data_IF_859792916964
#
_entry.id   IF_859792916964
#
_cell.length_a   1.000
_cell.length_b   1.000
_cell.length_c   1.000
_cell.angle_alpha   90.00
_cell.angle_beta   90.00
_cell.angle_gamma   90.00
#
_symmetry.space_group_name_H-M   'P 1'
#
loop_
_entity.id
_entity.type
_entity.pdbx_description
1 polymer ?
#
# COMPACT_ATOMS: atom_id res chain seq x y z
N UNK A 1 -7.37 3.56 -8.88
CA UNK A 1 -6.20 4.91 -8.98
C UNK A 1 -6.47 6.18 -7.75
N UNK A 2 -7.35 6.47 -6.98
CA UNK A 2 -7.16 7.09 -5.37
C UNK A 2 -6.53 6.71 -4.58
N UNK A 3 -6.63 5.21 -4.18
CA UNK A 3 -5.41 4.40 -3.75
C UNK A 3 -4.30 4.37 -3.78
N UNK A 4 -3.61 4.30 -4.82
CA UNK A 4 -2.63 4.82 -5.83
C UNK A 4 -1.86 6.59 -5.27
N UNK A 5 -2.82 6.91 -5.84
CA UNK A 5 -2.81 8.51 -5.61
C UNK A 5 -2.22 8.75 -3.92
N UNK A 6 -2.98 8.23 -2.98
CA UNK A 6 -3.30 8.63 -1.80
C UNK A 6 -1.53 7.81 -1.33
N UNK A 7 -1.09 6.73 -1.89
CA UNK A 7 0.42 5.84 -1.25
C UNK A 7 1.48 6.66 -1.87
N UNK A 8 1.32 7.71 -3.12
CA UNK A 8 2.27 7.89 -3.39
C UNK A 8 2.26 9.56 -2.87
N UNK A 9 0.99 9.98 -2.54
CA UNK A 9 1.20 11.06 -2.09
C UNK A 9 1.82 10.79 -0.21
N UNK A 10 1.42 9.77 0.47
CA UNK A 10 2.61 9.72 1.22
C UNK A 10 3.46 9.32 1.20
N UNK A 11 4.14 8.76 0.56
CA UNK A 11 5.53 8.67 0.40
C UNK A 11 6.38 9.02 -0.34
N UNK A 12 6.18 10.04 -0.85
CA UNK A 12 6.38 11.01 -1.54
C UNK A 12 6.45 12.45 -1.02
N UNK A 13 5.83 12.26 -0.45
CA UNK A 13 5.14 13.85 0.21
C UNK A 13 6.08 14.25 1.35
N UNK A 14 6.22 12.85 2.05
CA UNK A 14 7.05 12.63 3.59
C UNK A 14 8.21 12.60 3.48
N UNK A 15 8.65 11.18 2.60
CA UNK A 15 9.95 10.83 2.24
C UNK A 15 11.35 11.64 1.30
N UNK A 16 10.34 12.58 0.57
CA UNK A 16 11.18 13.60 0.20
C UNK A 16 10.87 15.26 0.59
N UNK A 17 10.52 14.86 1.51
CA UNK A 17 10.55 16.61 2.30
C UNK A 17 11.61 17.40 2.60
N UNK A 18 12.51 17.39 1.45
CA UNK A 18 13.41 18.70 2.01
C UNK A 18 13.00 20.04 2.37
N UNK A 19 13.22 20.32 3.77
CA UNK A 19 12.71 21.28 4.61
C UNK A 19 13.40 22.77 3.59
N UNK A 20 14.24 22.84 2.81
CA UNK A 20 14.99 23.91 2.19
C UNK A 20 14.92 24.13 0.87
N UNK A 21 14.09 23.10 0.53
CA UNK A 21 13.62 22.95 -1.03
C UNK A 21 12.18 23.34 -1.02
N UNK A 22 11.24 23.54 -0.37
CA UNK A 22 9.79 23.51 -0.27
C UNK A 22 9.55 23.97 1.46
N UNK A 23 9.00 24.71 1.49
CA UNK A 23 8.09 25.77 3.17
C UNK A 23 7.55 24.71 4.00
N UNK A 24 6.91 23.34 3.75
CA UNK A 24 6.22 22.35 4.30
C UNK A 24 6.34 20.71 3.61
N UNK A 25 6.52 20.41 4.10
CA UNK A 25 6.27 19.03 3.71
C UNK A 25 4.95 18.29 3.10
N UNK A 26 3.83 19.10 3.60
CA UNK A 26 2.44 18.80 2.93
C UNK A 26 2.46 19.46 1.52
N UNK A 27 3.41 20.30 1.28
CA UNK A 27 3.02 21.18 -0.18
C UNK A 27 3.90 19.87 -1.61
N UNK A 28 4.82 19.51 -1.45
CA UNK A 28 4.82 18.68 -2.51
C UNK A 28 4.08 17.32 -2.63
N UNK A 29 3.27 16.79 -1.61
CA UNK A 29 1.79 15.68 -1.60
C UNK A 29 0.88 16.66 -2.20
N UNK A 30 0.60 17.71 -2.19
CA UNK A 30 -0.68 18.39 -2.40
C UNK A 30 -0.24 18.45 -4.33
N UNK A 31 0.84 19.37 -4.64
CA UNK A 31 1.25 18.99 -5.74
C UNK A 31 1.18 17.73 -6.82
N UNK A 32 1.77 17.04 -6.33
CA UNK A 32 2.10 15.73 -6.90
C UNK A 32 0.39 15.39 -7.11
N UNK A 33 -0.21 14.83 -5.94
CA UNK A 33 -1.70 14.10 -6.09
C UNK A 33 -2.73 15.68 -7.08
N UNK A 34 -2.85 16.50 -7.01
CA UNK A 34 -3.03 17.27 -7.80
C UNK A 34 -2.53 17.32 -9.12
N UNK A 35 -1.52 17.42 -9.27
CA UNK A 35 -0.76 16.66 -11.18
C UNK A 35 -1.44 15.66 -11.16
N UNK A 36 -1.55 14.37 -10.70
CA UNK A 36 -1.66 13.28 -11.03
C UNK A 36 -3.78 13.38 -11.39
N UNK A 37 -4.38 13.90 -10.51
CA UNK A 37 -6.05 14.37 -10.87
C UNK A 37 -6.07 15.04 -11.83
N UNK A 38 -5.42 15.94 -12.48
CA UNK A 38 -5.31 16.85 -13.89
C UNK A 38 -5.02 15.60 -15.17
N UNK A 39 -4.12 15.11 -14.54
CA UNK A 39 -3.25 13.90 -15.91
C UNK A 39 -4.50 12.81 -15.78
N UNK A 40 -4.91 12.23 -14.72
CA UNK A 40 -5.47 11.18 -15.42
C UNK A 40 -7.14 11.81 -16.05
N UNK A 41 -7.41 12.78 -15.42
CA UNK A 41 -8.92 13.73 -15.92
C UNK A 41 -8.85 13.83 -17.28
N UNK A 42 -7.39 14.33 -17.71
CA UNK A 42 -7.04 15.01 -18.98
C UNK A 42 -7.20 13.24 -19.94
N UNK A 43 -6.75 12.04 -19.43
CA UNK A 43 -6.85 11.07 -19.99
C UNK A 43 -8.14 10.66 -20.48
N UNK A 44 -9.02 10.41 -19.11
CA UNK A 44 -10.58 10.33 -19.18
C UNK A 44 -11.28 10.76 -20.45
N UNK A 45 -10.84 11.53 -20.60
CA UNK A 45 -11.70 12.68 -21.78
C UNK A 45 -11.68 12.40 -22.87
N UNK A 46 -9.93 11.78 -23.45
CA UNK A 46 -9.86 10.54 -24.10
C UNK A 46 -10.34 9.81 -24.36
N UNK A 47 -10.47 8.73 -23.75
CA UNK A 47 -10.88 7.24 -23.35
C UNK A 47 -12.48 7.40 -23.77
N UNK A 48 -12.99 8.32 -22.33
CA UNK A 48 -14.56 7.62 -22.43
C UNK A 48 -15.36 8.76 -23.51
N UNK A 49 -14.60 10.04 -24.02
CA UNK A 49 -15.29 10.96 -24.25
C UNK A 49 -14.96 10.69 -25.89
N UNK A 50 -13.50 10.02 -26.00
CA UNK A 50 -13.48 9.74 -27.04
C UNK A 50 -12.86 10.94 -28.40
N UNK A 51 -12.50 12.18 -27.37
CA UNK A 51 -12.05 13.60 -28.11
C UNK A 51 -10.85 13.46 -27.89
N UNK A 52 -9.63 13.46 -28.59
CA UNK A 52 -8.18 13.07 -28.19
C UNK A 52 -7.65 14.82 -28.10
N UNK A 53 -8.35 15.54 -29.27
CA UNK A 53 -8.21 16.76 -29.16
C UNK A 53 -8.24 17.69 -28.70
N UNK A 54 -9.68 17.26 -27.41
CA UNK A 54 -9.51 18.34 -26.15
C UNK A 54 -8.39 17.53 -25.04
N UNK A 55 -8.20 16.46 -25.04
CA UNK A 55 -7.12 15.55 -24.03
C UNK A 55 -5.64 15.85 -24.54
N UNK A 56 -5.38 16.25 -26.21
CA UNK A 56 -4.26 16.91 -25.91
C UNK A 56 -4.12 18.42 -25.22
N UNK A 57 -4.82 19.30 -25.53
CA UNK A 57 -5.30 20.25 -25.21
C UNK A 57 -5.07 20.54 -23.48
N UNK A 58 -6.46 19.52 -22.85
CA UNK A 58 -5.74 19.72 -21.38
C UNK A 58 -4.65 19.72 -20.96
N UNK A 59 -4.19 17.87 -21.62
CA UNK A 59 -2.34 17.93 -21.38
C UNK A 59 -1.69 18.98 -21.11
N UNK A 60 -1.51 19.46 -22.62
CA UNK A 60 -0.52 20.92 -22.92
C UNK A 60 -0.55 21.99 -21.87
N UNK A 61 -1.93 22.20 -21.69
CA UNK A 61 -2.25 23.37 -20.17
C UNK A 61 -1.90 22.78 -18.59
N UNK A 62 -2.36 21.70 -18.28
CA UNK A 62 -2.15 21.24 -17.83
C UNK A 62 -0.72 20.91 -17.49
N UNK A 63 0.45 20.31 -18.06
CA UNK A 63 1.74 20.28 -18.04
C UNK A 63 2.65 21.57 -18.88
N UNK A 64 1.88 22.38 -19.44
CA UNK A 64 2.49 23.23 -19.27
C UNK A 64 2.59 24.91 -18.10
N UNK A 65 1.65 24.29 -17.85
CA UNK A 65 1.42 25.77 -16.51
C UNK A 65 2.19 25.35 -15.58
N UNK A 66 2.24 23.41 -15.06
CA UNK A 66 2.85 23.17 -14.25
C UNK A 66 4.50 23.54 -13.98
N UNK A 67 4.93 22.98 -15.60
CA UNK A 67 6.56 23.64 -16.29
C UNK A 67 6.62 24.28 -15.79
N UNK A 68 5.78 25.66 -16.30
CA UNK A 68 6.51 27.06 -16.15
C UNK A 68 6.57 27.35 -14.51
N UNK A 69 5.13 27.25 -13.88
CA UNK A 69 5.04 27.30 -12.61
C UNK A 69 6.37 26.67 -11.60
N UNK A 70 6.71 25.54 -11.66
CA UNK A 70 7.80 25.22 -11.34
C UNK A 70 9.36 25.39 -11.55
N UNK A 71 9.69 25.82 -12.71
CA UNK A 71 10.84 26.82 -13.43
C UNK A 71 11.07 27.97 -12.90
N UNK A 72 9.57 28.87 -12.73
CA UNK A 72 9.44 29.61 -12.09
C UNK A 72 10.09 29.82 -10.42
N UNK A 73 9.01 28.93 -9.87
CA UNK A 73 9.76 29.15 -8.41
C UNK A 73 11.32 28.65 -8.14
N UNK A 74 11.62 27.87 -8.94
CA UNK A 74 13.13 27.17 -8.85
C UNK A 74 14.14 28.30 -9.07
N UNK A 75 13.78 29.00 -10.23
CA UNK A 75 14.84 30.40 -10.68
C UNK A 75 14.77 31.73 -10.21
N UNK A 76 13.35 32.07 -9.96
CA UNK A 76 13.03 33.24 -9.85
C UNK A 76 12.66 33.65 -8.40
N UNK A 77 11.42 32.89 -7.86
CA UNK A 77 11.74 32.90 -6.48
C UNK A 77 10.63 31.79 -5.91
N UNK A 78 11.62 31.35 -5.07
CA UNK A 78 10.62 30.41 -4.16
C UNK A 78 9.27 30.53 -3.64
N UNK A 79 8.08 29.98 -4.19
CA UNK A 79 6.81 30.34 -3.40
C UNK A 79 6.14 28.81 -3.41
N UNK A 80 4.76 28.41 -3.23
CA UNK A 80 4.58 27.14 -2.64
C UNK A 80 3.47 26.88 -4.24
N UNK A 81 3.81 26.19 -4.77
CA UNK A 81 2.98 25.54 -6.30
C UNK A 81 1.85 24.89 -6.06
N UNK A 82 1.08 24.89 -4.48
CA UNK A 82 -0.11 24.28 -3.95
C UNK A 82 -0.80 26.00 -4.75
N UNK A 83 -1.03 26.85 -4.51
CA UNK A 83 -1.30 28.00 -4.92
C UNK A 83 -1.66 28.02 -6.50
N UNK A 84 -0.87 27.56 -7.13
CA UNK A 84 -1.03 27.66 -8.77
C UNK A 84 -1.90 25.79 -9.18
N UNK A 85 -1.47 24.89 -8.57
CA UNK A 85 -2.23 23.46 -9.16
C UNK A 85 -3.73 23.67 -8.35
N UNK A 86 -4.25 24.28 -7.04
CA UNK A 86 -5.24 24.36 -6.92
C UNK A 86 -6.32 24.96 -7.90
N UNK A 87 -6.29 26.34 -8.43
CA UNK A 87 -6.86 26.69 -9.24
C UNK A 87 -6.91 26.27 -10.32
N UNK A 88 -6.00 25.67 -11.16
CA UNK A 88 -5.62 24.81 -12.37
C UNK A 88 -6.74 23.50 -12.35
N UNK A 89 -6.71 22.88 -11.22
CA UNK A 89 -7.23 21.67 -11.01
C UNK A 89 -9.32 22.28 -11.16
N UNK A 90 -9.53 23.35 -10.29
CA UNK A 90 -10.80 23.94 -10.38
C UNK A 90 -11.44 24.34 -11.31
N UNK A 91 -10.31 25.15 -12.22
CA UNK A 91 -10.23 25.68 -13.80
C UNK A 91 -10.86 23.74 -14.24
N UNK A 92 -10.17 23.18 -14.23
CA UNK A 92 -10.03 21.56 -15.04
C UNK A 92 -11.79 21.37 -14.69
N UNK A 93 -12.05 21.64 -13.95
CA UNK A 93 -13.64 20.67 -13.28
C UNK A 93 -14.75 21.58 -13.68
N UNK A 94 -14.37 22.52 -13.81
CA UNK A 94 -15.47 23.71 -14.09
C UNK A 94 -15.67 23.97 -15.74
N UNK A 95 -14.23 23.43 -16.35
CA UNK A 95 -14.85 23.35 -17.64
C UNK A 95 -15.42 21.84 -18.12
N UNK A 96 -14.88 20.94 -17.26
CA UNK A 96 -15.68 19.51 -16.98
C UNK A 96 -17.22 19.55 -16.77
N UNK A 97 -17.35 20.50 -16.16
CA UNK A 97 -19.03 20.64 -15.50
C UNK A 97 -19.49 21.67 -17.31
N UNK A 98 -19.06 22.27 -17.30
CA UNK A 98 -19.62 23.54 -18.05
C UNK A 98 -19.79 22.37 -19.13
N UNK A 99 -19.16 21.79 -19.95
CA UNK A 99 -18.97 21.29 -21.14
C UNK A 99 -19.77 19.63 -21.27
N UNK A 100 -19.90 19.08 -19.73
CA UNK A 100 -21.00 18.04 -19.63
C UNK A 100 -22.23 18.45 -20.06
N UNK A 101 -22.63 19.89 -18.93
CA UNK A 101 -24.05 20.30 -18.86
C UNK A 101 -24.15 20.42 -20.48
N UNK A 102 -23.40 21.33 -20.97
CA UNK A 102 -24.02 21.93 -22.60
C UNK A 102 -23.73 20.82 -23.86
N UNK A 103 -22.80 19.62 -23.37
CA UNK A 103 -23.04 18.57 -24.52
C UNK A 103 -23.97 17.76 -24.16
N UNK A 104 -24.27 17.63 -23.10
CA UNK A 104 -25.25 16.55 -22.05
C UNK A 104 -24.81 15.08 -22.96
N UNK A 105 -23.16 15.02 -22.57
CA UNK A 105 -22.73 13.69 -22.12
C UNK A 105 -22.45 13.67 -21.05
N UNK A 106 -23.17 12.41 -20.44
CA UNK A 106 -22.84 11.91 -18.75
C UNK A 106 -21.09 11.82 -18.78
N UNK A 107 -20.76 11.49 -19.24
CA UNK A 107 -18.86 10.97 -19.24
C UNK A 107 -18.38 11.95 -18.96
N UNK A 108 -18.93 13.00 -19.50
CA UNK A 108 -18.08 14.40 -18.47
C UNK A 108 -18.14 14.47 -17.06
N UNK A 109 -19.30 14.21 -16.95
CA UNK A 109 -19.94 14.74 -15.33
C UNK A 109 -19.40 13.51 -14.33
N UNK A 110 -19.00 12.06 -15.06
CA UNK A 110 -18.60 10.94 -14.30
C UNK A 110 -16.92 11.34 -14.31
N UNK A 111 -16.28 11.99 -15.17
CA UNK A 111 -15.17 12.80 -14.91
C UNK A 111 -15.00 13.59 -13.82
N UNK A 112 -15.98 14.44 -13.55
CA UNK A 112 -15.98 15.34 -12.72
C UNK A 112 -15.93 14.89 -11.52
N UNK A 113 -16.70 13.91 -11.11
CA UNK A 113 -17.69 12.86 -9.42
C UNK A 113 -16.21 12.30 -9.39
N UNK A 114 -15.15 11.61 -10.58
CA UNK A 114 -14.19 11.03 -10.37
C UNK A 114 -12.76 12.40 -9.39
N UNK A 115 -13.19 13.37 -10.09
CA UNK A 115 -11.91 14.50 -9.95
C UNK A 115 -12.26 14.97 -8.50
N UNK A 116 -13.38 15.31 -8.02
CA UNK A 116 -14.04 15.90 -7.24
C UNK A 116 -13.83 14.70 -6.02
N UNK A 117 -14.23 13.66 -5.92
CA UNK A 117 -13.99 12.58 -5.22
C UNK A 117 -12.90 12.13 -5.00
N UNK A 118 -11.92 12.12 -5.60
CA UNK A 118 -10.75 12.50 -5.65
C UNK A 118 -10.05 13.28 -4.60
N UNK A 119 -10.25 14.91 -5.48
CA UNK A 119 -9.62 15.30 -3.93
C UNK A 119 -10.55 16.03 -2.60
N UNK A 120 -11.59 15.45 -2.22
CA UNK A 120 -12.45 15.05 -1.13
C UNK A 120 -11.80 13.56 -0.74
N UNK A 121 -11.59 12.78 -1.04
CA UNK A 121 -11.01 11.94 -0.47
C UNK A 121 -9.49 12.25 0.11
N UNK A 122 -8.62 12.50 -0.58
CA UNK A 122 -7.62 12.97 -0.33
C UNK A 122 -7.31 14.00 0.82
N UNK A 123 -8.09 14.87 0.70
CA UNK A 123 -8.46 15.50 1.85
C UNK A 123 -8.90 15.09 3.11
N UNK A 124 -9.73 14.08 3.13
CA UNK A 124 -10.29 13.18 3.94
C UNK A 124 -8.97 12.17 4.80
N UNK A 125 -8.68 11.74 4.12
CA UNK A 125 -7.57 10.73 4.22
C UNK A 125 -6.30 11.84 5.09
N UNK A 126 -6.23 12.77 4.75
CA UNK A 126 -4.82 13.66 5.37
C UNK A 126 -5.65 14.16 6.79
N UNK A 127 -6.96 14.56 6.91
CA UNK A 127 -7.73 14.76 7.86
C UNK A 127 -8.14 13.35 9.26
N UNK A 128 -7.72 12.36 8.67
CA UNK A 128 -8.29 11.06 9.24
C UNK A 128 -7.04 10.93 9.50
N UNK A 129 -5.55 11.15 9.49
CA UNK A 129 -4.59 10.78 9.72
C UNK A 129 -3.91 11.03 10.95
N UNK A 130 -4.68 12.49 10.86
CA UNK A 130 -3.87 14.03 11.53
C UNK A 130 -5.16 13.66 12.87
N UNK A 131 -6.81 13.30 13.10
CA UNK A 131 -7.31 14.07 13.77
C UNK A 131 -8.10 12.59 14.04
N UNK A 132 -8.50 11.22 13.20
CA UNK A 132 -9.22 10.26 13.86
C UNK A 132 -8.25 9.04 13.99
N UNK A 133 -6.87 9.15 13.58
CA UNK A 133 -6.16 8.11 14.04
C UNK A 133 -5.76 8.22 15.71
N UNK A 134 -5.46 7.25 16.42
CA UNK A 134 -5.13 6.90 17.32
C UNK A 134 -3.78 7.44 17.41
N UNK A 135 -2.52 7.70 18.43
CA UNK A 135 -1.18 8.61 18.43
C UNK A 135 -0.51 6.90 18.19
N UNK A 136 -0.74 6.15 18.74
CA UNK A 136 -0.13 4.49 18.67
C UNK A 136 -0.02 4.06 16.89
N UNK A 137 -1.46 4.29 16.38
CA UNK A 137 -1.49 4.06 15.06
C UNK A 137 -0.82 5.16 13.95
N UNK A 138 -0.72 6.00 14.57
CA UNK A 138 0.29 7.29 13.58
C UNK A 138 1.23 7.02 13.67
N UNK A 139 1.89 6.64 14.91
CA UNK A 139 2.87 6.14 15.23
C UNK A 139 3.99 5.24 14.59
N UNK A 140 2.72 4.19 14.48
CA UNK A 140 3.11 3.03 13.21
C UNK A 140 3.31 3.69 12.03
N UNK A 141 2.64 4.17 11.55
CA UNK A 141 2.35 4.55 10.24
C UNK A 141 3.78 5.25 10.00
N UNK A 142 3.81 6.34 10.93
CA UNK A 142 5.02 7.04 10.73
C UNK A 142 6.78 6.55 11.25
N UNK A 143 6.73 5.68 11.36
CA UNK A 143 8.37 4.22 11.29
C UNK A 143 8.34 3.59 10.04
N UNK A 144 6.83 3.07 9.84
CA UNK A 144 6.73 2.69 8.55
C UNK A 144 7.61 3.14 6.92
N UNK A 145 7.00 5.15 7.45
CA UNK A 145 7.29 6.15 6.32
C UNK A 145 9.15 6.18 6.61
N UNK A 146 9.42 6.35 7.56
CA UNK A 146 10.68 6.71 8.11
C UNK A 146 10.49 8.23 8.46
N UNK A 147 9.23 8.65 9.10
CA UNK A 147 9.32 10.08 9.97
C UNK A 147 9.67 10.27 11.64
N UNK A 148 9.82 8.71 11.82
CA UNK A 148 9.85 9.00 13.52
C UNK A 148 10.30 7.61 13.56
N UNK A 149 11.72 7.79 14.24
CA UNK A 149 12.68 6.69 14.90
C UNK A 149 11.84 6.38 16.41
N UNK A 150 11.27 5.17 16.10
CA UNK A 150 10.85 4.91 17.48
C UNK A 150 11.54 3.50 18.02
N UNK A 151 12.62 4.41 18.61
CA UNK A 151 14.24 3.13 18.90
C UNK A 151 13.13 2.12 20.33
N UNK A 152 12.48 2.04 20.67
CA UNK A 152 11.37 1.65 21.82
C UNK A 152 10.03 0.88 21.20
N UNK A 153 9.83 0.59 20.44
CA UNK A 153 8.61 0.41 20.20
C UNK A 153 8.41 -0.60 18.92
N UNK A 154 7.09 -0.48 18.24
CA UNK A 154 7.31 -1.16 16.81
C UNK A 154 8.36 -0.91 15.97
N UNK A 155 9.26 0.01 15.81
CA UNK A 155 9.86 0.16 14.96
C UNK A 155 11.51 -0.28 15.73
N UNK A 156 11.57 -0.72 16.35
CA UNK A 156 12.99 -1.57 17.37
C UNK A 156 12.97 -2.68 16.98
N UNK A 157 11.35 -3.62 16.82
CA UNK A 157 11.29 -4.66 16.46
C UNK A 157 11.42 -4.66 15.28
N UNK A 158 11.19 -3.89 14.31
CA UNK A 158 11.41 -4.01 12.83
C UNK A 158 12.75 -3.97 12.06
N UNK A 159 13.55 -2.99 12.65
CA UNK A 159 14.94 -2.54 12.56
C UNK A 159 15.69 -4.33 13.58
N UNK A 160 15.32 -4.67 14.30
CA UNK A 160 16.08 -5.54 14.73
C UNK A 160 15.76 -6.36 14.08
N UNK A 161 14.47 -6.69 13.77
CA UNK A 161 14.01 -8.31 12.25
C UNK A 161 15.15 -7.93 10.95
N UNK A 162 15.50 -6.80 10.73
CA UNK A 162 15.61 -6.59 9.50
C UNK A 162 17.57 -6.67 9.62
N UNK A 163 17.74 -6.47 10.74
CA UNK A 163 19.45 -6.64 11.07
C UNK A 163 19.48 -8.03 11.25
N UNK A 164 18.69 -9.48 11.86
CA UNK A 164 18.27 -10.67 12.20
C UNK A 164 18.51 -11.06 10.24
N UNK A 165 17.84 -11.05 9.73
CA UNK A 165 17.43 -11.42 8.30
C UNK A 165 19.01 -11.04 7.90
N UNK A 166 19.17 -9.86 7.45
CA UNK A 166 20.42 -9.49 7.22
C UNK A 166 21.45 -10.19 7.08
N UNK A 167 21.84 -10.73 8.85
CA UNK A 167 22.92 -11.79 8.97
C UNK A 167 23.09 -13.37 9.05
N UNK A 168 21.52 -13.35 8.30
CA UNK A 168 21.02 -14.79 7.76
C UNK A 168 22.19 -14.88 6.44
N UNK A 169 22.49 -14.02 5.69
CA UNK A 169 23.13 -14.18 4.19
C UNK A 169 22.00 -14.66 3.18
N UNK A 170 23.03 -15.69 2.77
CA UNK A 170 22.26 -16.78 1.61
C UNK A 170 22.08 -18.53 1.98
N UNK A 171 22.77 -18.39 2.76
CA UNK A 171 22.96 -19.77 3.10
C UNK A 171 22.25 -20.21 4.69
N UNK A 172 22.73 -18.83 5.47
CA UNK A 172 21.56 -18.97 7.18
C UNK A 172 23.15 -19.34 8.23
N UNK A 173 22.76 -19.02 9.28
CA UNK A 173 23.77 -19.45 10.71
C UNK A 173 23.71 -21.07 10.87
N UNK A 174 21.97 -21.28 10.85
CA UNK A 174 22.01 -23.15 10.60
C UNK A 174 21.33 -23.13 11.43
N UNK A 175 20.14 -24.22 11.76
CA UNK A 175 19.63 -24.22 12.70
C UNK A 175 19.73 -24.12 14.30
N UNK A 176 19.18 -23.19 15.02
CA UNK A 176 19.28 -23.00 16.32
C UNK A 176 20.46 -22.32 16.44
N UNK A 177 21.39 -21.62 15.70
CA UNK A 177 22.44 -21.17 15.54
C UNK A 177 22.30 -19.43 15.33
N UNK A 178 21.13 -19.24 15.28
CA UNK A 178 20.90 -17.84 15.12
C UNK A 178 21.67 -17.27 16.43
N UNK A 179 22.36 -15.92 16.17
CA UNK A 179 22.58 -14.95 17.52
C UNK A 179 21.69 -13.88 18.08
N UNK A 180 21.21 -13.36 16.66
CA UNK A 180 19.62 -12.21 17.14
C UNK A 180 18.55 -13.27 17.94
N UNK A 181 18.33 -14.02 17.17
CA UNK A 181 17.30 -14.95 17.53
C UNK A 181 17.35 -15.53 19.26
N UNK A 182 18.48 -15.95 19.02
CA UNK A 182 19.01 -16.78 20.55
C UNK A 182 19.00 -16.07 22.14
N UNK A 183 19.84 -14.41 21.36
CA UNK A 183 19.60 -13.11 22.80
C UNK A 183 18.12 -12.44 23.05
N UNK A 184 17.51 -12.89 21.86
CA UNK A 184 16.01 -12.33 21.86
C UNK A 184 16.16 -10.73 22.20
N UNK A 185 16.83 -10.74 20.89
CA UNK A 185 16.72 -9.02 20.86
C UNK A 185 15.51 -8.68 19.68
N UNK A 186 14.76 -9.96 19.30
CA UNK A 186 13.93 -9.36 18.82
C UNK A 186 12.29 -10.18 19.67
N UNK A 187 11.86 -9.16 20.10
CA UNK A 187 10.43 -9.15 20.86
C UNK A 187 9.28 -9.78 20.07
N UNK A 188 8.86 -10.84 20.63
CA UNK A 188 7.70 -11.57 19.83
C UNK A 188 7.98 -12.67 18.80
N UNK A 189 9.54 -13.18 18.80
CA UNK A 189 10.04 -13.56 17.75
C UNK A 189 9.24 -14.91 17.64
N UNK A 190 8.69 -15.49 18.53
CA UNK A 190 8.15 -16.83 18.37
C UNK A 190 6.93 -16.56 17.71
N UNK A 191 6.14 -15.70 17.55
CA UNK A 191 4.91 -15.31 17.46
C UNK A 191 4.82 -14.64 15.85
N UNK A 192 4.93 -13.39 16.60
CA UNK A 192 4.65 -12.37 14.90
C UNK A 192 5.73 -11.89 14.10
N UNK A 193 7.01 -12.25 14.55
CA UNK A 193 8.05 -11.95 13.62
C UNK A 193 8.69 -13.46 13.76
N UNK A 194 8.19 -14.39 13.87
CA UNK A 194 8.83 -15.85 13.74
C UNK A 194 9.83 -15.77 11.42
N UNK A 195 8.93 -14.95 11.16
CA UNK A 195 10.09 -15.49 9.96
C UNK A 195 11.02 -14.63 9.82
N UNK A 196 11.70 -13.73 10.76
CA UNK A 196 12.99 -12.76 11.33
C UNK A 196 13.61 -14.19 10.88
N UNK A 197 13.58 -14.83 12.40
CA UNK A 197 14.09 -16.68 13.09
C UNK A 197 14.43 -17.73 11.52
N UNK A 198 13.29 -17.63 10.78
CA UNK A 198 13.64 -18.05 9.58
C UNK A 198 14.84 -17.90 8.61
N UNK A 199 14.74 -16.52 8.59
CA UNK A 199 15.52 -15.68 7.34
C UNK A 199 17.15 -15.79 8.45
N UNK A 200 17.43 -15.78 9.71
CA UNK A 200 18.36 -15.94 10.34
C UNK A 200 19.36 -16.94 10.66
N UNK A 201 18.09 -18.66 10.57
CA UNK A 201 18.93 -19.36 11.07
C UNK A 201 19.28 -20.14 9.13
N UNK A 202 18.19 -20.30 8.42
CA UNK A 202 18.16 -20.69 7.56
C UNK A 202 18.77 -20.12 5.85
N UNK A 203 18.84 -18.32 6.10
CA UNK A 203 19.00 -17.62 5.01
C UNK A 203 17.93 -17.27 4.14
N UNK A 204 18.64 -16.48 2.63
CA UNK A 204 17.83 -16.42 1.60
C UNK A 204 17.11 -17.35 0.96
N UNK A 205 18.30 -18.27 1.23
CA UNK A 205 17.68 -19.93 0.60
C UNK A 205 16.18 -20.07 1.61
N UNK A 206 16.66 -20.52 2.64
CA UNK A 206 15.53 -20.92 3.60
C UNK A 206 13.95 -20.14 3.30
N UNK A 207 14.22 -19.08 3.66
CA UNK A 207 13.02 -17.34 3.55
C UNK A 207 12.49 -17.81 2.14
N UNK A 208 13.12 -17.92 1.09
CA UNK A 208 12.35 -18.15 -0.18
C UNK A 208 11.88 -19.87 -0.52
N UNK A 209 12.29 -20.35 0.33
CA UNK A 209 11.47 -21.97 0.01
C UNK A 209 10.38 -21.62 1.18
N UNK A 210 10.43 -20.88 2.08
CA UNK A 210 8.73 -20.72 2.97
C UNK A 210 7.97 -19.79 2.10
N UNK A 211 8.49 -18.92 1.48
CA UNK A 211 7.44 -18.09 0.66
C UNK A 211 6.95 -18.75 -0.55
N UNK A 212 7.66 -19.79 -1.09
CA UNK A 212 7.49 -20.60 -2.32
C UNK A 212 6.22 -21.66 -2.06
N UNK A 213 6.84 -22.11 -0.84
CA UNK A 213 5.74 -23.42 -0.02
C UNK A 213 4.07 -22.56 -0.17
N UNK A 214 4.57 -21.20 0.69
CA UNK A 214 2.80 -20.88 0.35
C UNK A 214 2.25 -20.02 -0.74
N UNK A 215 3.13 -19.59 -1.56
CA UNK A 215 2.88 -19.17 -3.10
C UNK A 215 2.03 -20.48 -3.40
N UNK A 216 2.55 -22.05 -3.32
CA UNK A 216 1.89 -22.85 -3.73
C UNK A 216 0.69 -23.41 -2.95
N UNK A 217 0.32 -23.14 -2.12
CA UNK A 217 -0.40 -24.05 -1.18
C UNK A 217 -1.71 -22.44 -1.66
N UNK A 218 -1.27 -21.18 -1.97
CA UNK A 218 -2.49 -20.09 -2.21
C UNK A 218 -2.87 -20.29 -3.44
N UNK A 219 -1.70 -20.69 -4.47
CA UNK A 219 -2.07 -20.89 -5.96
C UNK A 219 -3.31 -22.52 -5.81
N UNK A 220 -2.54 -23.40 -4.95
CA UNK A 220 -4.06 -24.28 -5.04
C UNK A 220 -4.85 -24.50 -4.35
N UNK A 221 -5.34 -23.23 -3.93
CA UNK A 221 -6.40 -22.88 -3.27
C UNK A 221 -7.33 -21.93 -4.46
N UNK A 222 -6.58 -21.54 -5.07
CA UNK A 222 -6.86 -20.92 -6.23
C UNK A 222 -7.78 -22.43 -6.90
N UNK A 223 -6.71 -22.95 -7.27
CA UNK A 223 -7.36 -24.01 -8.38
C UNK A 223 -8.57 -24.81 -8.21
N UNK A 224 -8.42 -25.37 -6.34
CA UNK A 224 -9.29 -25.79 -5.80
C UNK A 224 -10.72 -24.88 -5.91
N UNK A 225 -10.88 -23.29 -5.73
CA UNK A 225 -12.28 -22.67 -5.48
C UNK A 225 -12.69 -22.53 -6.80
N UNK A 226 -11.82 -22.64 -7.90
CA UNK A 226 -12.18 -22.78 -9.26
C UNK A 226 -12.85 -23.33 -9.56
N UNK A 227 -13.09 -24.97 -9.60
CA UNK A 227 -13.23 -26.08 -9.87
C UNK A 227 -14.84 -26.45 -9.09
N UNK A 228 -14.97 -25.30 -7.82
CA UNK A 228 -16.24 -25.83 -7.60
C UNK A 228 -17.23 -25.89 -8.11
N UNK A 229 -18.37 -26.95 -8.17
CA UNK A 229 -19.46 -26.48 -8.83
C UNK A 229 -20.31 -25.98 -7.89
N UNK A 230 -20.42 -25.97 -6.98
CA UNK A 230 -21.49 -24.89 -5.66
C UNK A 230 -21.07 -23.66 -5.75
N UNK A 231 -21.83 -22.73 -5.63
CA UNK A 231 -21.29 -21.17 -5.62
C UNK A 231 -20.57 -20.84 -3.41
N UNK A 232 -21.75 -22.14 -3.39
CA UNK A 232 -21.17 -21.72 -1.44
C UNK A 232 -19.47 -22.04 -1.24
N UNK A 233 -19.32 -23.73 -1.89
CA UNK A 233 -17.85 -23.96 -2.26
C UNK A 233 -16.73 -22.80 -2.50
N UNK A 234 -17.45 -22.02 -3.37
CA UNK A 234 -16.36 -21.37 -4.47
C UNK A 234 -16.46 -20.03 -3.34
N UNK A 235 -17.02 -19.01 -3.05
CA UNK A 235 -17.09 -18.27 -1.89
C UNK A 235 -16.26 -18.96 -1.04
N UNK A 236 -16.79 -20.01 -0.20
CA UNK A 236 -15.95 -20.30 0.81
C UNK A 236 -14.25 -20.51 0.87
N UNK A 237 -13.73 -21.37 -0.20
CA UNK A 237 -12.47 -21.64 -1.25
C UNK A 237 -11.96 -19.75 -0.79
N UNK A 238 -12.69 -19.13 -1.73
CA UNK A 238 -12.40 -17.54 -1.83
C UNK A 238 -11.63 -16.58 -0.41
N UNK A 239 -12.69 -17.17 0.33
CA UNK A 239 -12.70 -16.15 2.07
C UNK A 239 -11.37 -17.21 2.73
N UNK A 240 -11.23 -18.00 2.32
CA UNK A 240 -9.95 -18.85 3.22
C UNK A 240 -8.91 -18.68 2.40
N UNK A 241 -8.57 -18.65 1.01
CA UNK A 241 -7.76 -18.24 0.47
C UNK A 241 -7.38 -16.42 0.78
N UNK A 242 -8.62 -15.83 0.78
CA UNK A 242 -8.19 -14.00 1.29
C UNK A 242 -7.59 -14.52 2.52
N UNK A 243 -8.01 -14.82 3.51
CA UNK A 243 -7.47 -14.92 4.83
C UNK A 243 -6.19 -15.43 5.18
N UNK A 244 -5.48 -16.59 4.06
CA UNK A 244 -4.13 -17.51 3.95
C UNK A 244 -3.37 -16.11 3.35
N UNK A 245 -3.84 -16.03 2.50
CA UNK A 245 -3.10 -14.81 1.39
C UNK A 245 -2.75 -12.93 2.53
N UNK A 246 -3.63 -12.62 3.08
CA UNK A 246 -3.53 -11.24 4.27
C UNK A 246 -2.71 -11.50 4.91
N UNK A 247 -2.55 -12.52 5.57
CA UNK A 247 -1.68 -13.18 6.62
C UNK A 247 -0.45 -13.04 6.27
N UNK A 248 0.28 -13.94 5.56
CA UNK A 248 0.91 -14.20 4.67
C UNK A 248 1.55 -13.26 4.54
N UNK A 249 0.69 -11.95 3.34
CA UNK A 249 1.30 -10.73 3.39
C UNK A 249 2.00 -9.74 4.48
N UNK A 250 0.82 -9.54 5.24
CA UNK A 250 1.21 -9.01 6.29
C UNK A 250 2.13 -8.38 7.18
N UNK A 251 2.51 -10.60 7.66
CA UNK A 251 3.59 -11.01 8.59
C UNK A 251 4.57 -10.86 8.16
N UNK A 252 4.72 -11.08 6.50
CA UNK A 252 6.72 -11.25 5.65
C UNK A 252 6.36 -9.24 5.90
N UNK A 253 5.76 -9.15 5.42
CA UNK A 253 5.76 -7.47 5.20
C UNK A 253 6.07 -6.28 6.43
N UNK A 254 5.55 -6.80 7.51
CA UNK A 254 5.70 -6.03 8.86
C UNK A 254 7.34 -6.62 8.88
N UNK A 255 7.88 -7.82 8.65
CA UNK A 255 8.98 -8.56 9.55
C UNK A 255 10.12 -7.51 8.50
N UNK A 256 9.84 -7.24 7.01
CA UNK A 256 10.71 -6.75 6.23
C UNK A 256 10.69 -4.95 6.09
N UNK A 257 9.51 -4.56 7.07
CA UNK A 257 9.39 -3.04 7.29
C UNK A 257 8.57 -2.62 5.90
N UNK A 258 7.97 -3.27 5.49
CA UNK A 258 7.25 -3.06 4.01
C UNK A 258 5.42 -2.60 4.29
N UNK A 259 5.17 -3.48 5.61
CA UNK A 259 3.86 -3.16 6.27
C UNK A 259 4.03 -2.55 7.74
N UNK A 260 2.87 -1.72 8.04
CA UNK A 260 3.36 -1.50 9.95
C UNK A 260 2.89 -2.75 10.75
N UNK A 261 3.25 -3.12 11.66
CA UNK A 261 2.99 -3.55 12.64
C UNK A 261 2.29 -3.72 13.70
N UNK A 262 1.33 -4.97 13.46
CA UNK A 262 0.05 -5.26 13.78
C UNK A 262 0.37 -6.10 14.37
N UNK A 263 1.25 -7.23 14.54
CA UNK A 263 0.67 -8.57 15.21
C UNK A 263 0.11 -9.65 14.84
N UNK A 264 0.07 -9.81 13.51
CA UNK A 264 -0.60 -10.96 12.63
C UNK A 264 0.10 -11.94 12.86
N UNK A 265 -0.31 -13.27 13.40
CA UNK A 265 0.92 -14.77 13.31
C UNK A 265 0.66 -15.03 11.57
N UNK A 266 1.78 -15.51 11.34
CA UNK A 266 2.09 -16.32 9.95
C UNK A 266 1.42 -17.81 10.33
N UNK A 267 0.79 -17.89 9.34
CA UNK A 267 -0.06 -19.29 9.10
C UNK A 267 0.76 -20.52 9.44
N UNK A 268 0.48 -21.31 10.27
CA UNK A 268 1.19 -22.91 10.56
C UNK A 268 2.72 -22.32 11.46
N UNK A 269 3.58 -21.43 11.11
CA UNK A 269 4.85 -20.96 11.58
C UNK A 269 4.48 -20.22 12.73
N UNK A 270 3.94 -19.32 13.08
CA UNK A 270 3.99 -18.70 14.53
C UNK A 270 3.49 -19.83 15.28
N UNK A 271 4.31 -19.49 16.83
CA UNK A 271 3.78 -20.21 17.66
C UNK A 271 2.30 -19.63 18.60
N UNK A 272 1.34 -20.83 18.34
CA UNK A 272 0.13 -20.10 19.49
C UNK A 272 -1.04 -21.28 18.69
N UNK A 273 -1.53 -22.22 19.98
CA UNK A 273 -2.05 -23.40 19.58
C UNK A 273 -3.69 -22.58 19.23
N UNK A 274 -4.22 -22.03 19.28
CA UNK A 274 -4.87 -20.74 18.81
C UNK A 274 -5.53 -20.94 17.29
N UNK A 275 -4.31 -20.16 17.17
CA UNK A 275 -3.62 -19.84 15.69
C UNK A 275 -3.65 -20.96 14.67
N UNK A 276 -2.97 -22.11 15.29
CA UNK A 276 -2.81 -22.91 14.54
C UNK A 276 -4.12 -24.27 14.25
N UNK A 277 -4.89 -23.93 15.55
CA UNK A 277 -6.37 -24.82 15.20
C UNK A 277 -7.15 -23.82 14.52
N UNK A 278 -7.40 -22.75 14.35
CA UNK A 278 -7.79 -21.66 13.33
C UNK A 278 -7.69 -21.65 11.77
N UNK A 279 -6.70 -21.95 11.47
CA UNK A 279 -6.09 -22.14 10.23
C UNK A 279 -6.41 -23.54 9.68
N UNK A 280 -6.08 -24.52 10.91
CA UNK A 280 -6.31 -25.62 10.32
C UNK A 280 -7.65 -26.30 10.08
N UNK A 281 -8.81 -25.56 10.71
CA UNK A 281 -10.23 -25.88 10.44
C UNK A 281 -10.59 -25.07 9.30
N UNK A 282 -10.01 -23.99 8.85
CA UNK A 282 -10.23 -23.52 8.04
C UNK A 282 -9.97 -24.38 6.77
N UNK A 283 -8.59 -24.58 6.49
CA UNK A 283 -8.17 -25.36 5.29
C UNK A 283 -8.75 -26.48 5.02
N UNK A 284 -9.53 -27.59 6.29
CA UNK A 284 -9.80 -28.81 5.84
C UNK A 284 -10.92 -28.40 5.74
N UNK A 285 -12.20 -27.69 6.50
CA UNK A 285 -13.37 -27.73 5.95
C UNK A 285 -13.50 -27.55 4.26
N UNK A 286 -12.63 -26.52 3.95
CA UNK A 286 -12.70 -26.68 2.67
C UNK A 286 -12.27 -27.63 1.71
N UNK A 287 -10.88 -28.27 2.04
CA UNK A 287 -10.95 -29.94 1.52
C UNK A 287 -11.89 -31.00 1.65
N UNK A 288 -12.82 -30.57 2.87
CA UNK A 288 -13.94 -31.50 2.67
C UNK A 288 -14.84 -31.49 1.84
N UNK A 289 -15.23 -29.76 1.90
CA UNK A 289 -15.97 -29.82 0.68
C UNK A 289 -15.80 -29.98 -0.91
N UNK A 290 -14.70 -29.54 -0.84
CA UNK A 290 -14.13 -30.23 -2.10
C UNK A 290 -14.32 -31.45 -2.50
N UNK A 291 -13.55 -32.47 -1.45
CA UNK A 291 -13.86 -33.95 -1.50
C UNK A 291 -15.27 -34.61 -1.88
N UNK A 292 -16.35 -33.35 -0.96
CA UNK A 292 -17.77 -33.95 -0.96
C UNK A 292 -18.54 -33.78 -2.60
N UNK A 293 -17.76 -32.89 -3.73
CA UNK A 293 -17.94 -32.46 -5.10
C UNK A 293 -17.52 -33.67 -5.97
N UNK A 294 -16.30 -34.12 -5.53
CA UNK A 294 -15.53 -34.90 -6.52
C UNK A 294 -15.91 -36.32 -6.35
#
# INVERSE_FOLDING_TARGET
>A
FTGVAMVLYFVIGIRYADPTLWHTPTSIGYYVVSLMIQLFSAVMIGVYCQRWDKTILCLSICIGVTLVSTLFSFFVVPFNLFWVQLPLTLFLMGYLLWHGLRTRVHNYLWILAFSAGSLVFFNFADYALNHVLEQHQRTRINVLLGLEEDLKGAGYNVHQSEIAIGSGGLEGKGFLNGTQTKLKYVPEQDTDFIFCTVGEEEGFVGAAGVLLLFLTLILRLIHLAERQPTTFGRVYGYCVLSIFLFHVFINVGMVLGLTPVIGIPLPFFSYGGSSLWGFTFLLFIFLRIDAGTT
#
